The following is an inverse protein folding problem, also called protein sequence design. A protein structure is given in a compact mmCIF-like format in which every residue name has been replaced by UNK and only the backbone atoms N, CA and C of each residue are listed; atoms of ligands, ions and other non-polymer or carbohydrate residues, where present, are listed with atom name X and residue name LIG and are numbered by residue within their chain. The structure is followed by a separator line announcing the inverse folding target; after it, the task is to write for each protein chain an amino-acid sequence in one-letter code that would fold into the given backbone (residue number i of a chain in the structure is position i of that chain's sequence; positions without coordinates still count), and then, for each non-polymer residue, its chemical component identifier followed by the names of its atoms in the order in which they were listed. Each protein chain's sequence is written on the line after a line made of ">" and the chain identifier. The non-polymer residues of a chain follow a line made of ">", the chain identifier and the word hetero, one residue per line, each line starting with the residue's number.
data_IF_072521000045
#
_entry.id   IF_072521000045
#
_cell.length_a   1.000
_cell.length_b   1.000
_cell.length_c   1.000
_cell.angle_alpha   90.00
_cell.angle_beta   90.00
_cell.angle_gamma   90.00
#
_symmetry.space_group_name_H-M   'P 1'
#
loop_
_entity.id
_entity.type
_entity.pdbx_description
1 polymer ?
#
# COMPACT_ATOMS: atom_id res chain seq x y z
N UNK A 1 -70.12 -5.19 20.70
CA UNK A 1 -69.71 -4.66 20.42
C UNK A 1 -68.41 -5.68 21.81
N UNK A 2 -68.05 -6.67 21.42
CA UNK A 2 -67.02 -7.67 22.00
C UNK A 2 -65.24 -7.53 21.58
N UNK A 3 -64.84 -7.80 23.38
CA UNK A 3 -63.61 -7.41 23.26
C UNK A 3 -62.60 -9.02 23.17
N UNK A 4 -61.73 -9.03 22.59
CA UNK A 4 -61.14 -9.87 21.96
C UNK A 4 -59.92 -10.44 22.25
N UNK A 5 -59.04 -10.48 22.93
CA UNK A 5 -57.67 -10.67 24.01
C UNK A 5 -57.13 -11.80 23.55
N UNK A 6 -56.17 -11.52 23.12
CA UNK A 6 -55.03 -13.28 22.65
C UNK A 6 -53.66 -13.16 23.24
N UNK A 7 -53.90 -13.81 24.12
CA UNK A 7 -52.37 -14.22 24.76
C UNK A 7 -51.60 -14.97 24.67
N UNK A 8 -50.33 -14.69 23.91
CA UNK A 8 -49.50 -15.87 23.64
C UNK A 8 -48.57 -15.73 24.65
N UNK A 9 -48.50 -17.46 24.92
CA UNK A 9 -47.13 -18.04 25.55
C UNK A 9 -45.87 -18.05 25.12
N UNK A 10 -45.70 -17.35 25.79
CA UNK A 10 -43.60 -17.89 25.71
C UNK A 10 -43.45 -18.61 25.97
N UNK A 11 -42.64 -19.69 25.04
CA UNK A 11 -42.22 -21.32 25.40
C UNK A 11 -40.57 -20.33 26.08
N UNK A 12 -39.88 -20.85 26.68
CA UNK A 12 -38.54 -21.15 27.26
C UNK A 12 -37.38 -21.52 26.13
N UNK A 13 -36.40 -20.86 26.00
CA UNK A 13 -35.40 -21.16 25.00
C UNK A 13 -35.06 -22.28 26.09
N UNK A 14 -34.16 -22.66 25.16
CA UNK A 14 -33.22 -23.75 24.99
C UNK A 14 -31.70 -23.48 25.12
N UNK A 15 -31.07 -24.04 25.82
CA UNK A 15 -29.38 -23.28 26.07
C UNK A 15 -28.70 -23.65 24.75
N UNK A 16 -27.90 -23.24 24.12
CA UNK A 16 -27.20 -23.44 22.89
C UNK A 16 -25.95 -23.88 23.41
N UNK A 17 -25.47 -25.07 23.17
CA UNK A 17 -24.10 -25.79 23.40
C UNK A 17 -23.01 -25.00 23.21
N UNK A 18 -22.34 -23.85 24.30
CA UNK A 18 -21.14 -23.82 24.01
C UNK A 18 -19.94 -24.35 23.87
N UNK A 19 -19.73 -24.71 23.07
CA UNK A 19 -18.56 -24.94 22.10
C UNK A 19 -17.63 -24.35 22.44
N UNK A 20 -16.87 -24.20 23.91
CA UNK A 20 -15.36 -23.36 23.70
C UNK A 20 -14.78 -24.30 23.43
N UNK A 21 -13.62 -24.10 22.29
CA UNK A 21 -12.68 -24.81 21.46
C UNK A 21 -11.70 -24.08 22.31
N UNK A 22 -10.93 -24.65 23.45
CA UNK A 22 -9.39 -24.37 24.02
C UNK A 22 -8.46 -24.46 22.62
N UNK A 23 -8.63 -22.93 21.97
CA UNK A 23 -7.58 -23.10 21.16
C UNK A 23 -6.39 -23.60 22.15
N UNK A 24 -5.66 -24.17 22.40
CA UNK A 24 -4.08 -24.45 22.91
C UNK A 24 -3.05 -23.42 22.33
N UNK A 25 -3.18 -21.92 22.69
CA UNK A 25 -1.99 -21.05 22.46
C UNK A 25 -0.54 -21.74 22.65
N UNK A 26 -0.13 -22.03 21.56
CA UNK A 26 1.20 -22.66 21.56
C UNK A 26 2.23 -21.28 22.30
N UNK A 27 3.22 -21.12 23.00
CA UNK A 27 3.72 -20.44 23.81
C UNK A 27 4.29 -19.54 22.71
N UNK A 28 4.02 -18.22 22.42
CA UNK A 28 4.76 -17.59 21.34
C UNK A 28 6.19 -17.50 21.46
N UNK A 29 7.21 -18.14 22.29
CA UNK A 29 8.10 -18.28 22.27
C UNK A 29 8.98 -19.62 21.93
N UNK A 30 8.20 -20.39 21.80
CA UNK A 30 8.22 -22.18 21.44
C UNK A 30 8.39 -22.03 19.69
N UNK A 31 6.92 -21.07 19.05
CA UNK A 31 7.35 -21.06 17.75
C UNK A 31 8.17 -20.01 17.20
N UNK A 32 9.25 -19.12 17.64
CA UNK A 32 10.13 -18.20 17.67
C UNK A 32 11.20 -18.74 17.41
N UNK A 33 11.85 -19.88 18.47
CA UNK A 33 13.15 -20.55 18.48
C UNK A 33 12.54 -21.76 17.86
N UNK A 34 11.69 -22.78 17.83
CA UNK A 34 11.58 -23.73 16.98
C UNK A 34 10.98 -23.95 15.83
N UNK A 35 10.42 -22.82 15.21
CA UNK A 35 9.68 -22.76 13.56
C UNK A 35 10.18 -21.90 12.80
N UNK A 36 10.61 -20.71 13.08
CA UNK A 36 10.30 -19.72 12.57
C UNK A 36 11.85 -19.81 11.72
N UNK A 37 13.02 -20.13 12.46
CA UNK A 37 14.18 -20.30 11.67
C UNK A 37 14.89 -21.61 10.34
N UNK A 38 13.43 -22.42 10.51
CA UNK A 38 13.29 -23.20 9.64
C UNK A 38 12.95 -22.68 8.28
N UNK A 39 12.32 -21.65 8.33
CA UNK A 39 11.81 -20.80 6.57
C UNK A 39 12.59 -19.80 6.54
N UNK A 40 12.36 -20.15 5.01
CA UNK A 40 13.39 -18.57 3.72
C UNK A 40 12.70 -17.65 4.33
N UNK A 41 13.24 -16.54 3.93
CA UNK A 41 12.80 -15.00 4.40
C UNK A 41 11.66 -14.79 3.19
N UNK A 42 11.36 -15.35 2.13
CA UNK A 42 9.83 -15.59 0.84
C UNK A 42 8.72 -16.17 2.06
N UNK A 43 9.32 -17.24 2.41
CA UNK A 43 8.04 -18.16 3.28
C UNK A 43 7.77 -17.52 4.62
N UNK A 44 8.68 -16.68 5.64
CA UNK A 44 8.26 -16.24 6.69
C UNK A 44 7.28 -14.40 6.13
N UNK A 45 7.49 -13.71 4.55
CA UNK A 45 6.92 -13.44 4.63
C UNK A 45 5.34 -13.99 4.66
N UNK A 46 5.10 -15.06 3.85
CA UNK A 46 4.21 -15.57 3.17
C UNK A 46 3.40 -16.09 4.81
N UNK A 47 3.63 -16.46 5.53
CA UNK A 47 3.42 -16.97 7.03
C UNK A 47 2.75 -15.34 7.71
N UNK A 48 3.87 -14.55 7.94
CA UNK A 48 3.15 -13.34 8.21
C UNK A 48 2.30 -12.19 8.02
N UNK A 49 1.83 -12.94 6.00
CA UNK A 49 0.41 -12.21 5.62
C UNK A 49 -0.59 -12.92 6.00
N UNK A 50 -0.33 -14.48 6.31
CA UNK A 50 -1.49 -14.86 6.79
C UNK A 50 -2.54 -14.75 7.82
N UNK A 51 -2.09 -14.14 8.90
CA UNK A 51 -2.70 -13.51 10.19
C UNK A 51 -2.52 -12.31 11.12
N UNK A 52 -2.42 -11.85 11.78
CA UNK A 52 -2.28 -10.47 12.59
C UNK A 52 -1.14 -11.08 13.82
N UNK A 53 -1.22 -12.15 14.06
CA UNK A 53 -0.96 -12.49 15.25
C UNK A 53 0.54 -13.17 14.87
N UNK A 54 0.73 -14.13 13.46
CA UNK A 54 1.73 -14.48 13.39
C UNK A 54 2.84 -13.18 12.40
N UNK A 55 2.08 -12.41 12.01
CA UNK A 55 3.21 -10.58 11.42
C UNK A 55 3.49 -10.37 12.53
N UNK A 56 3.07 -9.70 13.95
CA UNK A 56 4.21 -9.78 14.71
C UNK A 56 5.42 -10.27 14.83
N UNK A 57 5.20 -11.45 15.11
CA UNK A 57 6.13 -12.78 15.91
C UNK A 57 6.87 -12.85 14.58
N UNK A 58 6.90 -13.10 13.31
CA UNK A 58 7.59 -13.13 12.40
C UNK A 58 8.59 -11.79 12.16
N UNK A 59 7.49 -10.82 12.10
CA UNK A 59 8.59 -9.29 12.14
C UNK A 59 9.66 -8.85 13.08
N UNK A 60 8.93 -9.90 14.74
CA UNK A 60 10.57 -9.49 15.87
C UNK A 60 11.48 -10.80 15.17
N UNK A 61 11.34 -11.58 14.80
CA UNK A 61 12.04 -12.92 14.64
C UNK A 61 12.80 -11.96 13.36
N UNK A 62 12.07 -11.73 12.09
CA UNK A 62 13.15 -11.10 11.11
C UNK A 62 13.75 -9.77 11.33
N UNK A 63 13.66 -8.94 12.50
CA UNK A 63 13.92 -8.19 13.19
C UNK A 63 15.69 -7.97 13.57
N UNK A 64 15.38 -9.42 14.63
CA UNK A 64 15.96 -9.90 15.53
C UNK A 64 17.53 -10.82 14.81
N UNK A 65 17.08 -11.48 13.77
CA UNK A 65 18.01 -12.41 13.09
C UNK A 65 18.44 -11.86 11.63
N UNK A 66 18.91 -10.23 12.02
CA UNK A 66 19.45 -9.23 11.16
C UNK A 66 18.59 -9.50 9.52
N UNK A 67 17.69 -10.43 9.24
CA UNK A 67 16.97 -10.68 7.61
C UNK A 67 15.92 -9.36 7.15
N UNK A 68 15.34 -8.25 7.91
CA UNK A 68 14.95 -7.17 7.93
C UNK A 68 15.35 -6.22 6.71
N UNK A 69 16.74 -6.64 6.08
CA UNK A 69 17.41 -6.28 4.62
C UNK A 69 16.70 -6.54 3.27
N UNK A 70 16.96 -8.49 3.48
CA UNK A 70 16.16 -9.08 2.66
C UNK A 70 14.67 -9.40 1.85
N UNK A 71 13.51 -8.11 2.94
CA UNK A 71 12.69 -8.59 3.15
C UNK A 71 12.20 -7.16 2.26
N UNK A 72 13.19 -6.19 1.84
CA UNK A 72 13.03 -4.61 0.97
C UNK A 72 13.89 -5.13 -0.18
N UNK A 73 14.85 -6.08 0.09
CA UNK A 73 15.42 -6.78 -1.27
C UNK A 73 14.96 -7.86 -2.20
N UNK A 74 14.45 -8.07 -3.32
CA UNK A 74 14.33 -8.86 -3.99
C UNK A 74 13.14 -9.59 -4.25
N UNK A 75 12.84 -10.55 -4.76
CA UNK A 75 11.29 -10.93 -5.77
C UNK A 75 10.04 -11.17 -4.80
N UNK A 76 10.12 -10.77 -3.78
CA UNK A 76 8.78 -10.40 -2.84
C UNK A 76 8.11 -8.82 -3.09
N UNK A 77 9.43 -7.93 -2.94
CA UNK A 77 8.70 -6.46 -3.02
C UNK A 77 8.25 -6.41 -4.95
N UNK A 78 9.24 -7.25 -5.75
CA UNK A 78 8.75 -7.00 -7.31
C UNK A 78 7.67 -7.78 -7.61
N UNK A 79 6.76 -8.74 -6.60
CA UNK A 79 5.99 -9.53 -6.46
C UNK A 79 4.60 -8.45 -6.51
N UNK A 80 4.88 -7.81 -5.22
CA UNK A 80 3.86 -6.55 -4.98
C UNK A 80 4.00 -5.36 -5.82
N UNK A 81 5.41 -4.88 -5.91
CA UNK A 81 5.27 -4.02 -7.41
C UNK A 81 4.27 -4.36 -8.46
N UNK A 82 4.60 -5.76 -8.89
CA UNK A 82 3.72 -6.27 -10.07
C UNK A 82 2.25 -6.38 -9.88
N UNK A 83 1.84 -6.79 -8.41
CA UNK A 83 0.10 -6.58 -8.00
C UNK A 83 -0.35 -5.10 -8.24
N UNK A 84 0.01 -4.45 -7.61
CA UNK A 84 0.46 -3.22 -7.31
C UNK A 84 0.24 -2.00 -8.73
N UNK A 85 0.70 -2.69 -9.58
CA UNK A 85 0.68 -2.18 -10.74
C UNK A 85 -0.85 -2.40 -12.24
N UNK A 86 -0.78 -3.68 -11.65
CA UNK A 86 -1.97 -4.66 -12.26
C UNK A 86 -2.97 -3.90 -11.27
N UNK A 87 -3.43 -3.61 -10.24
CA UNK A 87 -4.27 -2.83 -9.57
C UNK A 87 -4.67 -1.72 -9.80
N UNK A 88 -3.28 -0.69 -10.47
CA UNK A 88 -3.31 0.47 -10.49
C UNK A 88 -3.88 0.74 -12.83
N UNK A 89 -3.88 -0.79 -13.01
CA UNK A 89 -3.92 -0.47 -14.49
C UNK A 89 -5.67 -1.00 -14.38
N UNK A 90 -6.27 -1.87 -13.97
CA UNK A 90 -7.52 -2.24 -13.31
C UNK A 90 -8.42 -0.84 -12.90
N UNK A 91 -7.50 -0.07 -11.85
CA UNK A 91 -8.54 0.91 -11.83
C UNK A 91 -8.48 2.60 -12.72
N UNK A 92 -7.35 2.25 -13.55
CA UNK A 92 -7.54 3.12 -14.61
C UNK A 92 -8.62 2.46 -15.98
N UNK A 93 -8.79 1.35 -15.67
CA UNK A 93 -9.84 0.83 -16.48
C UNK A 93 -11.75 0.58 -16.23
N UNK A 94 -11.69 1.57 -14.90
CA UNK A 94 -12.91 1.01 -14.39
C UNK A 94 -13.84 2.59 -14.79
N UNK A 95 -15.40 2.19 -14.64
CA UNK A 95 -16.23 3.03 -15.38
C UNK A 95 -15.76 4.26 -14.13
N UNK A 96 -15.38 4.38 -13.07
CA UNK A 96 -15.17 5.29 -12.44
C UNK A 96 -14.21 6.36 -12.65
N UNK A 97 -12.91 6.11 -13.76
CA UNK A 97 -12.25 6.60 -13.61
C UNK A 97 -12.26 7.85 -14.63
N UNK A 98 -11.82 9.14 -14.05
CA UNK A 98 -12.07 10.40 -14.61
C UNK A 98 -11.06 10.74 -15.58
N UNK A 99 -11.00 10.63 -16.61
CA UNK A 99 -9.36 10.87 -17.58
C UNK A 99 -9.12 13.01 -17.17
N UNK A 100 -10.08 13.49 -16.92
CA UNK A 100 -9.69 15.49 -16.65
C UNK A 100 -9.31 15.65 -15.38
N UNK A 101 -8.98 14.25 -14.33
CA UNK A 101 -8.78 14.75 -13.41
C UNK A 101 -9.05 13.72 -12.72
N UNK A 102 -7.47 13.00 -12.40
CA UNK A 102 -7.35 11.31 -11.61
C UNK A 102 -6.29 11.54 -10.39
N UNK A 103 -6.22 10.45 -9.56
CA UNK A 103 -5.10 10.29 -9.01
C UNK A 103 -5.25 8.65 -8.62
N UNK A 104 -4.17 8.09 -8.87
CA UNK A 104 -3.88 6.49 -9.39
C UNK A 104 -2.49 6.31 -8.36
N UNK A 105 -2.56 5.16 -7.00
CA UNK A 105 -1.88 4.91 -7.08
C UNK A 105 -1.05 3.18 -7.43
N UNK A 106 0.24 3.24 -7.01
CA UNK A 106 0.86 1.97 -6.99
C UNK A 106 2.42 1.90 -6.20
N UNK A 107 2.60 0.55 -6.26
CA UNK A 107 4.04 0.75 -5.60
C UNK A 107 5.43 0.79 -6.35
N UNK A 108 6.57 0.79 -6.40
CA UNK A 108 8.01 0.96 -7.00
C UNK A 108 8.57 0.92 -6.07
N UNK A 109 9.63 -0.92 -6.43
CA UNK A 109 10.46 -0.81 -5.83
C UNK A 109 11.94 -0.93 -6.57
N UNK A 110 13.12 -0.15 -5.75
CA UNK A 110 14.07 0.15 -6.36
C UNK A 110 15.35 -0.55 -6.04
N UNK A 111 16.47 -0.50 -6.85
CA UNK A 111 17.44 -1.44 -6.13
C UNK A 111 18.49 -0.42 -6.12
N UNK A 112 19.92 -0.89 -5.46
CA UNK A 112 20.66 0.65 -5.01
C UNK A 112 21.10 0.97 -6.15
N UNK A 113 21.20 2.32 -6.41
CA UNK A 113 21.45 3.45 -7.31
C UNK A 113 20.16 3.46 -8.50
N UNK A 114 19.28 2.80 -8.14
CA UNK A 114 17.80 3.42 -9.04
C UNK A 114 17.44 4.44 -8.71
N UNK A 115 17.05 5.54 -9.46
CA UNK A 115 15.96 6.09 -9.25
C UNK A 115 14.66 6.25 -8.82
N UNK A 116 14.13 6.15 -7.75
CA UNK A 116 13.01 6.06 -7.44
C UNK A 116 11.56 6.76 -7.95
N UNK A 117 12.19 7.86 -8.55
CA UNK A 117 11.13 9.00 -9.42
C UNK A 117 10.84 8.59 -10.53
N UNK A 118 12.16 8.01 -11.24
CA UNK A 118 11.92 7.38 -12.37
C UNK A 118 11.26 6.06 -12.63
N UNK A 119 11.85 5.51 -11.60
CA UNK A 119 11.15 4.02 -11.76
C UNK A 119 9.64 4.16 -11.71
N UNK A 120 9.06 4.93 -11.02
CA UNK A 120 7.85 4.96 -10.24
C UNK A 120 6.94 5.69 -11.65
N UNK A 121 7.30 6.49 -12.88
CA UNK A 121 7.14 7.07 -13.84
C UNK A 121 7.06 6.10 -15.01
N UNK A 122 8.31 5.25 -14.95
CA UNK A 122 8.12 4.07 -15.54
C UNK A 122 6.82 2.78 -15.33
N UNK A 123 6.51 2.88 -14.30
CA UNK A 123 5.13 2.35 -13.93
C UNK A 123 4.14 2.62 -14.29
N UNK A 124 3.82 4.54 -14.02
CA UNK A 124 2.98 4.86 -14.74
C UNK A 124 3.08 4.82 -16.49
N UNK A 125 4.04 4.97 -16.81
CA UNK A 125 4.15 4.68 -18.45
C UNK A 125 3.05 3.00 -18.72
N UNK A 126 3.29 2.27 -18.00
CA UNK A 126 2.85 0.73 -18.13
C UNK A 126 0.92 1.21 -18.29
N UNK A 127 0.67 1.90 -17.80
CA UNK A 127 -1.02 2.57 -17.79
C UNK A 127 -1.35 2.61 -19.20
N UNK A 128 -2.83 2.55 -19.32
CA UNK A 128 -3.20 2.37 -20.87
C UNK A 128 -2.92 3.59 -21.63
N UNK A 129 -3.20 4.43 -22.50
CA UNK A 129 -2.75 5.47 -23.52
C UNK A 129 -3.49 6.48 -22.86
N UNK A 130 -4.83 6.44 -22.24
CA UNK A 130 -5.98 7.61 -21.89
C UNK A 130 -5.93 8.23 -20.44
N UNK A 131 -4.59 7.54 -19.75
CA UNK A 131 -4.27 7.98 -18.43
C UNK A 131 -3.24 9.17 -19.23
N UNK A 132 -3.22 10.17 -19.17
CA UNK A 132 -2.28 11.38 -19.31
C UNK A 132 -1.23 11.33 -18.49
N UNK A 133 0.07 11.07 -19.21
CA UNK A 133 1.05 11.41 -17.83
C UNK A 133 2.53 12.40 -18.92
N UNK A 134 3.38 12.96 -18.19
CA UNK A 134 3.95 14.05 -18.01
C UNK A 134 5.03 13.31 -18.80
N UNK A 135 4.98 14.18 -20.36
CA UNK A 135 5.83 13.90 -21.09
C UNK A 135 7.46 13.99 -20.99
N UNK A 136 8.52 13.52 -21.95
CA UNK A 136 10.52 13.43 -21.31
C UNK A 136 10.49 14.32 -20.61
N UNK A 137 9.99 15.62 -21.59
CA UNK A 137 10.81 16.83 -21.60
C UNK A 137 10.38 17.34 -20.06
N UNK A 138 8.93 17.40 -19.33
CA UNK A 138 8.55 17.89 -18.39
C UNK A 138 9.27 16.54 -17.43
N UNK A 139 9.39 15.36 -17.54
CA UNK A 139 10.43 14.55 -16.56
C UNK A 139 11.89 15.01 -16.47
N UNK A 140 12.01 15.75 -17.37
CA UNK A 140 13.75 16.22 -17.36
C UNK A 140 13.80 17.56 -16.01
N UNK A 141 12.92 18.11 -15.97
CA UNK A 141 12.44 19.32 -15.17
C UNK A 141 11.63 19.41 -14.27
N UNK A 142 11.46 18.69 -12.94
CA UNK A 142 10.12 18.49 -12.01
C UNK A 142 10.68 19.94 -11.49
N UNK A 143 9.78 20.26 -10.75
CA UNK A 143 9.62 21.43 -10.00
C UNK A 143 9.14 20.55 -8.47
N UNK A 144 10.58 20.26 -7.68
CA UNK A 144 10.03 19.96 -6.44
C UNK A 144 9.97 20.88 -5.66
N UNK A 145 8.58 20.26 -5.15
CA UNK A 145 7.86 20.99 -3.70
C UNK A 145 8.58 20.66 -2.60
N UNK A 146 9.22 22.02 -2.10
CA UNK A 146 9.50 21.93 -0.76
C UNK A 146 8.54 21.43 0.18
N UNK A 147 8.85 20.68 1.22
CA UNK A 147 7.72 20.16 2.26
C UNK A 147 7.18 21.41 3.11
N UNK A 148 6.30 21.99 2.84
CA UNK A 148 5.25 22.83 3.30
C UNK A 148 4.22 23.76 2.82
N UNK A 149 4.24 23.40 1.28
CA UNK A 149 3.09 24.43 0.88
C UNK A 149 1.99 23.32 0.39
N UNK A 150 0.68 23.05 0.95
CA UNK A 150 -0.78 22.87 0.44
C UNK A 150 -0.77 21.35 -0.43
N UNK A 151 0.04 20.13 0.19
CA UNK A 151 -0.27 18.63 -0.35
C UNK A 151 -1.17 17.81 1.53
N UNK A 152 -2.18 17.57 0.98
CA UNK A 152 -2.93 16.85 1.95
C UNK A 152 -2.38 15.31 2.75
N UNK A 153 -1.63 15.03 2.17
CA UNK A 153 -0.49 14.01 2.37
C UNK A 153 1.03 14.33 3.34
N UNK A 154 1.38 15.68 2.80
CA UNK A 154 2.50 16.66 4.33
C UNK A 154 2.23 16.40 5.15
N UNK A 155 3.35 15.84 6.20
CA UNK A 155 3.04 15.75 7.75
C UNK A 155 4.13 14.78 8.51
N UNK A 156 4.61 14.04 7.75
CA UNK A 156 5.73 13.31 8.66
C UNK A 156 7.02 13.35 8.66
N UNK A 157 6.90 14.35 9.57
CA UNK A 157 8.08 15.52 9.92
C UNK A 157 9.09 14.05 10.46
N UNK A 158 9.96 12.96 9.79
CA UNK A 158 10.11 12.03 10.55
C UNK A 158 10.89 10.93 9.47
N UNK A 159 12.08 10.56 9.60
CA UNK A 159 12.69 9.21 8.73
C UNK A 159 12.53 7.98 9.10
N UNK A 160 11.71 7.81 10.39
CA UNK A 160 11.06 6.39 11.06
C UNK A 160 9.44 6.45 10.45
N UNK A 161 9.61 4.92 10.58
CA UNK A 161 8.36 4.24 9.87
C UNK A 161 7.55 4.74 11.82
N UNK A 162 6.17 5.06 11.25
CA UNK A 162 5.05 5.00 12.44
C UNK A 162 3.68 4.68 12.10
N UNK A 163 2.94 4.38 12.75
CA UNK A 163 1.33 3.74 12.94
C UNK A 163 0.53 4.52 11.89
N UNK A 164 1.12 6.26 12.33
CA UNK A 164 0.34 7.20 11.48
C UNK A 164 0.78 7.18 9.64
N UNK A 165 1.76 6.85 9.36
CA UNK A 165 3.06 6.28 7.94
C UNK A 165 1.86 4.99 7.78
N UNK A 166 1.79 4.65 8.45
CA UNK A 166 0.66 3.08 8.08
C UNK A 166 -0.39 3.16 7.90
N UNK A 167 -1.01 3.98 8.57
CA UNK A 167 -2.27 4.35 8.17
C UNK A 167 -2.64 5.33 7.04
N UNK A 168 -1.78 6.00 6.60
CA UNK A 168 -1.81 6.99 5.47
C UNK A 168 -1.51 6.60 4.20
N UNK A 169 -0.60 5.54 4.19
CA UNK A 169 -0.31 4.27 3.43
C UNK A 169 -1.12 3.37 2.95
N UNK A 170 -1.81 2.94 3.62
CA UNK A 170 -3.26 1.89 3.64
C UNK A 170 -4.09 2.86 3.22
N UNK A 171 -5.02 3.37 3.53
CA UNK A 171 -5.68 4.72 3.17
C UNK A 171 -5.64 5.09 1.34
N UNK A 172 -4.67 5.54 1.46
CA UNK A 172 -4.17 5.96 -0.15
C UNK A 172 -4.34 4.48 -1.11
N UNK A 173 -3.70 3.70 -0.49
CA UNK A 173 -3.95 2.73 -1.44
C UNK A 173 -5.35 2.00 -1.55
N UNK A 174 -5.80 1.73 -0.26
CA UNK A 174 -7.42 1.53 -0.47
C UNK A 174 -8.23 2.35 -1.10
N UNK A 175 -8.25 3.34 -1.52
CA UNK A 175 -8.85 4.64 -2.05
C UNK A 175 -8.73 4.89 -3.20
N UNK A 176 -7.54 4.34 -3.76
CA UNK A 176 -6.66 4.69 -5.12
C UNK A 176 -7.23 2.95 -5.65
N UNK A 177 -6.88 2.53 -4.87
CA UNK A 177 -7.34 0.62 -5.59
C UNK A 177 -8.64 -0.19 -5.43
N UNK A 178 -9.97 1.01 -4.50
CA UNK A 178 -11.15 0.80 -4.05
C UNK A 178 -11.68 0.74 -5.45
N UNK A 179 -11.55 1.44 -7.02
CA UNK A 179 -12.31 1.11 -7.95
C UNK A 179 -11.51 -0.12 -9.49
N UNK A 180 -10.62 -0.69 -8.54
CA UNK A 180 -10.52 -1.79 -9.27
C UNK A 180 -10.78 -3.03 -9.21
N UNK A 181 -11.82 -3.28 -8.67
CA UNK A 181 -12.76 -4.75 -8.54
C UNK A 181 -14.56 -4.12 -9.08
N UNK A 182 -14.45 -2.60 -9.61
CA UNK A 182 -15.59 -2.15 -10.76
C UNK A 182 -15.23 -2.21 -11.62
N UNK A 183 -15.62 -3.05 -12.52
CA UNK A 183 -15.52 -3.41 -14.37
C UNK A 183 -16.10 -2.06 -14.44
N UNK A 184 -15.78 -2.07 -16.20
CA UNK A 184 -16.34 -1.53 -17.31
C UNK A 184 -17.79 -1.37 -17.14
N UNK A 185 -18.49 -2.50 -16.89
CA UNK A 185 -19.63 -2.81 -16.79
C UNK A 185 -20.26 -2.12 -15.94
N UNK A 186 -19.76 -1.64 -14.17
CA UNK A 186 -19.92 -1.52 -13.15
C UNK A 186 -20.46 -2.61 -12.46
N UNK A 187 -20.17 -4.07 -12.69
CA UNK A 187 -20.37 -5.27 -12.49
C UNK A 187 -19.12 -4.87 -10.57
N UNK A 188 -19.52 -5.75 -9.85
CA UNK A 188 -18.31 -6.26 -8.89
C UNK A 188 -17.37 -7.60 -9.46
N UNK A 189 -16.16 -6.94 -9.40
CA UNK A 189 -15.47 -8.02 -9.48
C UNK A 189 -14.72 -9.20 -8.16
N UNK A 190 -15.40 -9.82 -7.59
CA UNK A 190 -14.62 -10.51 -6.28
C UNK A 190 -13.69 -11.23 -6.76
N UNK A 191 -12.94 -11.46 -7.51
CA UNK A 191 -11.45 -12.40 -7.64
C UNK A 191 -10.86 -10.68 -7.67
N UNK A 192 -10.92 -9.28 -8.27
CA UNK A 192 -9.87 -8.41 -8.13
C UNK A 192 -10.08 -8.09 -6.61
N UNK A 193 -10.73 -8.06 -5.95
CA UNK A 193 -11.64 -7.53 -4.58
C UNK A 193 -10.37 -8.82 -3.93
N UNK A 194 -10.35 -9.64 -3.67
CA UNK A 194 -9.47 -10.63 -2.95
C UNK A 194 -7.62 -10.35 -3.61
N UNK A 195 -7.70 -9.84 -4.28
CA UNK A 195 -6.25 -10.01 -5.09
C UNK A 195 -5.93 -8.33 -4.23
N UNK A 196 -6.49 -7.45 -4.19
CA UNK A 196 -6.52 -6.30 -3.52
C UNK A 196 -6.14 -6.72 -1.99
N UNK A 197 -6.98 -7.29 -1.27
CA UNK A 197 -6.90 -8.09 0.21
C UNK A 197 -5.51 -8.66 0.39
N UNK A 198 -5.07 -9.74 -0.57
CA UNK A 198 -4.03 -10.47 0.00
C UNK A 198 -2.91 -9.36 -0.49
N UNK A 199 -2.49 -8.47 -1.28
CA UNK A 199 -1.56 -7.24 -1.69
C UNK A 199 -1.48 -6.11 -0.04
N UNK A 200 -3.14 -6.45 0.02
CA UNK A 200 -3.01 -4.88 1.65
C UNK A 200 -2.75 -6.24 2.84
N UNK A 201 -2.62 -7.32 2.99
CA UNK A 201 -2.30 -8.39 3.96
C UNK A 201 -0.78 -8.33 3.79
N UNK A 202 -0.18 -8.67 2.34
CA UNK A 202 1.31 -9.05 2.07
C UNK A 202 1.58 -7.48 2.88
N UNK A 203 1.53 -6.42 2.12
CA UNK A 203 1.85 -4.92 2.51
C UNK A 203 2.22 -4.75 4.44
N UNK A 204 1.15 -5.04 4.98
CA UNK A 204 1.25 -5.04 5.84
C UNK A 204 2.08 -5.87 6.89
N UNK A 205 2.51 -7.06 6.13
CA UNK A 205 3.43 -8.14 6.87
C UNK A 205 4.82 -6.88 6.54
N UNK A 206 5.00 -6.33 5.71
CA UNK A 206 6.08 -5.60 5.79
C UNK A 206 6.48 -4.36 6.32
N UNK A 207 5.34 -3.72 6.86
CA UNK A 207 4.83 -2.77 7.96
C UNK A 207 5.22 -3.21 9.14
N UNK A 208 5.02 -4.50 9.62
CA UNK A 208 5.27 -4.54 11.04
C UNK A 208 6.73 -5.43 11.05
N UNK A 209 7.19 -5.11 9.89
CA UNK A 209 9.16 -5.80 9.77
C UNK A 209 9.61 -4.38 9.98
N UNK A 210 8.63 -3.18 9.47
CA UNK A 210 9.67 -2.04 9.49
C UNK A 210 9.39 -1.07 10.95
N UNK A 211 8.10 -1.62 11.54
CA UNK A 211 7.82 -1.58 12.87
C UNK A 211 8.52 -2.23 14.31
N UNK A 212 8.77 -3.39 13.85
CA UNK A 212 9.87 -4.38 15.24
C UNK A 212 11.33 -3.93 14.69
N UNK A 213 11.64 -3.60 13.63
CA UNK A 213 13.10 -3.35 13.41
C UNK A 213 13.47 -1.51 13.81
N UNK A 214 12.37 -0.79 14.43
CA UNK A 214 12.80 0.75 15.03
C UNK A 214 13.76 0.56 15.78
N UNK A 215 14.70 1.41 15.64
CA UNK A 215 15.91 1.65 16.82
C UNK A 215 16.73 0.46 16.98
N UNK A 216 16.78 -0.06 15.85
CA UNK A 216 17.77 -1.50 15.32
C UNK A 216 18.95 -0.87 14.44
N UNK A 217 19.94 -1.38 14.36
CA UNK A 217 20.44 -1.44 13.28
C UNK A 217 19.93 -1.32 11.74
N UNK A 218 18.99 -2.12 11.92
CA UNK A 218 18.51 -2.77 10.67
C UNK A 218 16.92 -1.90 10.31
N UNK A 219 17.04 -0.57 11.15
CA UNK A 219 16.05 0.21 11.10
C UNK A 219 15.80 0.66 9.47
N UNK A 220 14.18 0.76 9.12
CA UNK A 220 13.88 1.43 7.87
C UNK A 220 13.90 2.39 8.18
N UNK A 221 14.32 3.47 7.01
CA UNK A 221 14.10 4.63 6.60
C UNK A 221 12.99 5.07 6.21
N UNK A 222 12.32 6.21 6.14
CA UNK A 222 11.11 6.68 5.75
C UNK A 222 11.73 8.16 4.90
N UNK A 223 11.63 8.01 3.49
CA UNK A 223 12.27 9.19 2.34
C UNK A 223 10.64 9.48 1.80
N UNK A 224 10.19 10.89 1.94
CA UNK A 224 9.14 11.54 1.13
C UNK A 224 9.46 12.22 0.16
N UNK A 225 8.96 12.74 -1.04
CA UNK A 225 9.63 12.82 -2.39
C UNK A 225 8.29 13.51 -2.88
N UNK A 226 7.69 14.93 -3.36
CA UNK A 226 6.72 15.13 -4.00
C UNK A 226 7.64 16.49 -4.93
N UNK A 227 6.80 16.40 -6.22
CA UNK A 227 7.08 16.70 -7.57
C UNK A 227 6.00 17.07 -8.43
N UNK A 228 6.23 18.24 -8.52
CA UNK A 228 5.54 18.90 -9.75
C UNK A 228 5.90 19.08 -10.86
N UNK A 229 4.81 18.81 -12.00
CA UNK A 229 4.74 18.52 -13.58
C UNK A 229 3.87 19.80 -13.64
N UNK A 230 4.14 20.86 -14.80
CA UNK A 230 3.34 21.86 -15.19
C UNK A 230 3.77 21.76 -16.74
N UNK A 231 2.31 21.47 -17.38
CA UNK A 231 2.46 21.99 -18.61
C UNK A 231 1.52 23.51 -19.23
N UNK A 232 1.84 24.27 -19.21
CA UNK A 232 1.41 25.74 -19.32
C UNK A 232 1.03 25.74 -21.08
N UNK A 233 -0.11 25.27 -21.34
CA UNK A 233 -0.43 25.00 -23.09
C UNK A 233 -1.59 26.58 -23.03
N UNK A 234 -1.77 26.66 -24.20
CA UNK A 234 -2.71 27.94 -24.70
C UNK A 234 -4.49 27.02 -24.48
N UNK A 235 -4.21 25.70 -24.26
CA UNK A 235 -5.88 25.18 -24.56
C UNK A 235 -5.99 24.55 -23.06
N UNK A 236 -4.97 24.32 -22.12
CA UNK A 236 -4.98 23.84 -21.10
C UNK A 236 -3.94 24.01 -20.40
N UNK A 237 -4.49 24.25 -18.92
CA UNK A 237 -3.27 24.07 -17.88
C UNK A 237 -3.18 22.90 -17.32
N UNK A 238 -2.29 21.54 -17.48
CA UNK A 238 -2.21 20.45 -17.50
C UNK A 238 -0.90 20.58 -15.94
N UNK A 239 -1.31 19.88 -15.31
CA UNK A 239 -0.52 19.77 -13.68
C UNK A 239 -0.93 18.59 -13.57
N UNK A 240 0.51 17.87 -13.00
CA UNK A 240 1.42 16.05 -12.53
C UNK A 240 1.35 16.55 -11.28
N UNK A 241 0.88 15.66 -10.29
CA UNK A 241 1.90 16.17 -8.72
C UNK A 241 2.28 14.59 -8.17
N UNK A 242 3.73 13.95 -8.36
CA UNK A 242 3.81 12.43 -8.02
C UNK A 242 4.38 12.72 -6.79
N UNK A 243 3.66 12.51 -5.63
CA UNK A 243 4.02 12.04 -4.09
C UNK A 243 4.64 10.34 -4.21
N UNK A 244 5.43 10.11 -3.31
CA UNK A 244 6.37 9.00 -3.38
C UNK A 244 6.66 9.00 -1.91
N UNK A 245 6.57 7.84 -1.22
CA UNK A 245 6.49 7.30 0.22
C UNK A 245 7.34 6.02 0.55
N UNK A 246 8.17 6.38 0.71
CA UNK A 246 9.64 5.52 0.66
C UNK A 246 9.61 4.80 2.04
N UNK A 247 9.80 3.13 1.91
CA UNK A 247 10.22 2.72 3.14
C UNK A 247 11.63 1.95 2.28
N UNK A 248 13.00 2.35 3.05
CA UNK A 248 14.05 2.24 2.46
C UNK A 248 14.82 1.51 3.27
N UNK A 249 16.05 0.47 3.29
CA UNK A 249 16.83 -0.39 4.00
C UNK A 249 17.97 0.73 4.66
N UNK A 250 18.16 1.67 4.11
CA UNK A 250 19.82 2.27 4.71
C UNK A 250 18.89 3.53 4.39
N UNK A 251 20.21 4.50 5.16
CA UNK A 251 19.94 5.78 5.15
C UNK A 251 20.55 6.59 3.67
N UNK A 252 21.93 5.77 3.43
CA UNK A 252 22.42 6.11 2.05
C UNK A 252 22.09 5.77 0.66
N UNK A 253 21.42 7.12 0.43
CA UNK A 253 20.57 6.80 -1.16
C UNK A 253 20.78 5.65 -1.86
N UNK A 254 22.26 5.59 -1.58
CA UNK A 254 23.08 4.55 -3.15
C UNK A 254 23.14 3.63 -2.98
N UNK A 255 23.09 3.28 -1.49
CA UNK A 255 22.93 1.66 -1.23
C UNK A 255 21.52 1.22 -0.54
N UNK A 256 20.77 1.81 -0.48
CA UNK A 256 19.07 1.38 -0.21
C UNK A 256 18.57 1.03 -1.55
N UNK A 257 17.88 -0.21 -0.80
CA UNK A 257 16.56 -0.86 -1.72
C UNK A 257 15.55 0.06 -1.19
N UNK A 258 14.48 0.17 -1.88
CA UNK A 258 13.46 0.96 -1.31
C UNK A 258 12.28 0.27 -2.32
N UNK A 259 11.05 0.20 -1.07
CA UNK A 259 9.45 0.29 -1.69
C UNK A 259 9.07 1.49 -1.57
N UNK A 260 8.31 2.21 -2.26
CA UNK A 260 7.86 3.24 -2.03
C UNK A 260 6.06 3.11 -2.22
N UNK A 261 5.74 3.79 -2.06
CA UNK A 261 4.26 4.20 -2.60
C UNK A 261 4.27 5.11 -3.26
N UNK A 262 3.53 5.43 -4.65
CA UNK A 262 4.01 6.65 -5.20
C UNK A 262 2.50 6.56 -6.42
N UNK A 263 1.81 7.80 -5.98
CA UNK A 263 0.68 8.54 -6.12
C UNK A 263 0.67 9.35 -7.02
N UNK A 264 0.37 9.33 -8.34
CA UNK A 264 0.12 10.25 -9.67
C UNK A 264 -0.86 11.09 -9.31
N UNK A 265 -1.00 12.29 -9.42
CA UNK A 265 -2.32 13.04 -9.45
C UNK A 265 -2.42 14.13 -10.77
N UNK A 266 -3.21 13.70 -11.38
CA UNK A 266 -3.64 14.57 -12.46
C UNK A 266 -4.84 15.57 -12.95
N UNK A 267 -4.18 16.77 -13.27
CA UNK A 267 -5.68 18.01 -13.03
C UNK A 267 -5.65 18.31 -14.19
N UNK A 268 -6.41 18.96 -15.31
CA UNK A 268 -6.58 19.40 -16.64
C UNK A 268 -7.25 20.73 -15.95
N UNK A 269 -6.93 22.19 -16.02
CA UNK A 269 -7.57 22.91 -16.26
C UNK A 269 -8.30 23.30 -17.36
N UNK A 270 -9.30 23.64 -17.53
CA UNK A 270 -9.66 24.59 -19.47
C UNK A 270 -9.74 26.00 -18.47
N UNK A 271 -9.04 26.75 -19.74
CA UNK A 271 -8.67 28.17 -19.59
C UNK A 271 -9.96 28.67 -20.62
N UNK A 272 -10.74 28.18 -21.31
CA UNK A 272 -11.61 28.61 -22.00
C UNK A 272 -13.03 28.24 -21.75
N UNK A 273 -14.09 28.62 -20.85
CA UNK A 273 -15.08 28.69 -21.20
C UNK A 273 -16.11 30.33 -21.11
#
# INVERSE_FOLDING_TARGET
>A
MLALAAGAERLPDAPSPTHSAAHSELPHDDLQANVLPFFLPTELHAVAATGVAWRSIVACFAASSAAARGWLCGPYCAELEAGAVEMCRLASNSSWFATTGYSLALLAATSPGEDLLQRALDKFDRMPPWVARPDRDLRAHPVAIEKGSDVSLSGVSGKEFTAEVERRMSRALSQHWGSAYISTDGEFDCATQEQVAELMRRLRALWALAKCCRGTRHAVVMEEVLVMFKNPSLRANERWTLYTLAMCSSTEPASSHKLALALLSYHEGRLMG
#
